data_IF_599579292868
#
_entry.id   IF_599579292868
#
_cell.length_a   1.000
_cell.length_b   1.000
_cell.length_c   1.000
_cell.angle_alpha   90.00
_cell.angle_beta   90.00
_cell.angle_gamma   90.00
#
_symmetry.space_group_name_H-M   'P 1'
#
loop_
_entity.id
_entity.type
_entity.pdbx_description
1 polymer ?
#
# COMPACT_ATOMS: atom_id res chain seq x y z
N UNK A 1 -16.13 66.66 7.33
CA UNK A 1 -17.12 66.44 8.80
C UNK A 1 -16.24 65.55 9.30
N UNK A 2 -15.70 65.07 10.42
CA UNK A 2 -14.66 63.91 11.02
C UNK A 2 -15.75 63.65 11.43
N UNK A 3 -16.26 61.63 11.85
CA UNK A 3 -16.46 61.09 13.18
C UNK A 3 -15.66 59.83 13.36
N UNK A 4 -14.53 60.32 14.02
CA UNK A 4 -14.05 59.13 15.00
C UNK A 4 -14.63 58.22 15.49
N UNK A 5 -14.98 56.89 15.94
CA UNK A 5 -15.08 56.10 17.55
C UNK A 5 -14.83 54.71 16.52
N UNK A 6 -14.05 53.90 17.06
CA UNK A 6 -14.00 53.34 18.30
C UNK A 6 -14.61 51.67 18.23
N UNK A 7 -13.18 50.39 17.94
CA UNK A 7 -12.17 50.63 18.82
C UNK A 7 -12.54 48.95 19.16
N UNK A 8 -12.61 47.91 18.74
CA UNK A 8 -12.91 46.58 19.22
C UNK A 8 -12.01 45.55 18.34
N UNK A 9 -10.56 45.53 19.67
CA UNK A 9 -9.42 44.80 19.08
C UNK A 9 -9.34 43.37 19.88
N UNK A 10 -10.54 42.50 18.40
CA UNK A 10 -10.95 41.04 19.32
C UNK A 10 -9.28 40.18 18.79
N UNK A 11 -8.83 40.26 20.68
CA UNK A 11 -7.40 39.50 20.43
C UNK A 11 -7.86 38.11 19.84
N UNK A 12 -7.64 37.79 18.83
CA UNK A 12 -7.88 36.23 17.80
C UNK A 12 -6.57 35.42 18.09
N UNK A 13 -6.63 34.93 19.85
CA UNK A 13 -5.80 34.29 20.20
C UNK A 13 -5.96 33.31 19.15
N UNK A 14 -5.58 32.79 18.26
CA UNK A 14 -4.98 31.54 17.20
C UNK A 14 -4.29 30.45 18.13
N UNK A 15 -5.33 29.66 19.06
CA UNK A 15 -4.53 28.15 20.45
C UNK A 15 -4.52 27.65 18.15
N UNK A 16 -3.01 27.53 18.07
CA UNK A 16 -3.05 26.53 17.33
C UNK A 16 -3.34 25.00 17.70
N UNK A 17 -4.62 24.54 17.45
CA UNK A 17 -4.95 23.12 17.78
C UNK A 17 -3.83 22.03 16.96
N UNK A 18 -3.08 21.29 17.51
CA UNK A 18 -2.16 20.41 16.82
C UNK A 18 -3.13 20.12 15.26
N UNK A 19 -3.08 20.08 14.09
CA UNK A 19 -3.39 19.45 12.66
C UNK A 19 -3.08 17.89 12.90
N UNK A 20 -4.19 17.15 13.42
CA UNK A 20 -4.29 15.79 13.54
C UNK A 20 -4.29 15.81 11.55
N UNK A 21 -3.14 15.08 11.09
CA UNK A 21 -3.28 15.01 9.92
C UNK A 21 -4.42 13.86 9.99
N UNK A 22 -5.48 13.21 8.63
CA UNK A 22 -5.93 12.57 8.84
C UNK A 22 -5.30 11.15 8.32
N UNK A 23 -5.57 10.25 8.36
CA UNK A 23 -5.01 8.70 8.23
C UNK A 23 -4.55 8.65 6.47
N UNK A 24 -3.52 8.58 6.18
CA UNK A 24 -2.86 7.53 5.14
C UNK A 24 -3.81 6.41 4.50
N UNK A 25 -4.86 6.84 3.58
CA UNK A 25 -5.71 5.31 3.07
C UNK A 25 -4.69 4.06 2.07
N UNK A 26 -4.77 3.37 2.14
CA UNK A 26 -4.00 2.43 1.50
C UNK A 26 -4.29 1.36 0.93
N UNK A 27 -5.20 1.69 -0.57
CA UNK A 27 -6.20 0.46 -0.50
C UNK A 27 -5.47 -0.59 -1.29
N UNK A 28 -5.83 -1.38 -0.60
CA UNK A 28 -4.78 -3.39 -0.92
C UNK A 28 -5.67 -4.05 -2.17
N UNK A 29 -5.69 -4.73 -2.87
CA UNK A 29 -6.05 -5.79 -3.86
C UNK A 29 -5.59 -6.88 -3.62
N UNK A 30 -6.78 -7.88 -2.97
CA UNK A 30 -6.57 -9.16 -2.04
C UNK A 30 -6.72 -10.47 -3.36
N UNK A 31 -5.70 -11.34 -3.04
CA UNK A 31 -6.66 -12.76 -3.57
C UNK A 31 -6.95 -13.72 -3.20
N UNK A 32 -7.07 -13.30 -1.94
CA UNK A 32 -7.16 -14.78 -1.06
C UNK A 32 -8.38 -14.62 -0.20
N UNK A 33 -9.06 -15.76 -0.61
CA UNK A 33 -10.73 -16.05 -0.44
C UNK A 33 -10.70 -16.91 1.05
N UNK A 34 -11.72 -17.74 1.20
CA UNK A 34 -12.31 -18.75 2.32
C UNK A 34 -11.35 -18.08 3.87
N UNK A 35 -10.39 -19.35 4.03
CA UNK A 35 -10.11 -19.31 5.68
C UNK A 35 -8.50 -18.57 5.39
N UNK A 36 -8.23 -18.08 4.14
CA UNK A 36 -6.70 -17.48 4.21
C UNK A 36 -7.41 -15.88 3.90
N UNK A 37 -8.03 -15.43 3.16
CA UNK A 37 -8.67 -14.42 3.31
C UNK A 37 -9.22 -14.06 4.80
N UNK A 38 -9.79 -14.99 5.78
CA UNK A 38 -9.68 -14.15 7.13
C UNK A 38 -8.82 -13.83 8.05
N UNK A 39 -7.38 -14.70 7.60
CA UNK A 39 -6.15 -14.30 7.89
C UNK A 39 -5.77 -12.97 7.60
N UNK A 40 -5.47 -12.95 6.48
CA UNK A 40 -5.54 -11.55 5.86
C UNK A 40 -5.81 -10.29 6.13
N UNK A 41 -7.48 -10.52 6.53
CA UNK A 41 -7.82 -9.16 7.12
C UNK A 41 -7.75 -9.61 8.82
N UNK A 42 -7.67 -10.46 9.09
CA UNK A 42 -6.66 -10.33 10.95
C UNK A 42 -5.59 -9.25 11.09
N UNK A 43 -4.49 -9.74 9.82
CA UNK A 43 -3.46 -9.30 9.82
C UNK A 43 -3.37 -7.50 9.51
N UNK A 44 -4.41 -7.18 8.63
CA UNK A 44 -5.13 -5.61 8.21
C UNK A 44 -5.67 -5.00 9.74
N UNK A 45 -6.43 -5.57 9.92
CA UNK A 45 -6.85 -5.18 11.57
C UNK A 45 -6.16 -4.92 12.44
N UNK A 46 -5.05 -6.16 12.30
CA UNK A 46 -3.68 -5.39 13.82
C UNK A 46 -2.68 -4.51 13.32
N UNK A 47 -2.64 -4.44 12.07
CA UNK A 47 -1.71 -3.46 11.75
C UNK A 47 -2.42 -2.06 11.41
N UNK A 48 -3.45 -2.04 11.35
CA UNK A 48 -4.33 -0.40 11.38
C UNK A 48 -4.75 -0.39 12.87
N UNK A 49 -4.32 -1.41 13.76
CA UNK A 49 -4.79 -1.01 15.24
C UNK A 49 -3.27 -0.49 15.72
N UNK A 50 -2.64 -1.24 15.10
CA UNK A 50 -0.77 -0.93 16.29
C UNK A 50 -0.82 0.43 15.78
N UNK A 51 -1.38 1.61 15.37
CA UNK A 51 -0.90 2.81 14.56
C UNK A 51 -1.84 3.61 13.65
N UNK A 52 -1.63 5.10 13.91
CA UNK A 52 -2.70 6.19 13.36
C UNK A 52 -2.49 6.55 12.41
N UNK A 53 -1.15 6.32 11.63
CA UNK A 53 -0.64 7.12 10.95
C UNK A 53 -0.98 6.62 9.15
N UNK A 54 -2.03 5.44 9.30
CA UNK A 54 -2.17 4.79 7.62
C UNK A 54 -3.21 3.44 8.21
N UNK A 55 -4.22 3.58 7.45
CA UNK A 55 -5.35 3.00 7.24
C UNK A 55 -5.42 1.76 5.82
N UNK A 56 -4.90 0.50 6.22
CA UNK A 56 -5.27 -0.15 4.56
C UNK A 56 -6.37 -0.77 4.89
N UNK A 57 -6.82 -0.54 3.64
CA UNK A 57 -8.09 -0.94 3.12
C UNK A 57 -7.84 -2.46 2.19
N UNK A 58 -8.13 -3.05 2.65
CA UNK A 58 -8.34 -5.34 2.05
C UNK A 58 -9.68 -5.29 1.05
N UNK A 59 -9.67 -5.32 -0.10
CA UNK A 59 -10.52 -5.23 -1.04
C UNK A 59 -10.36 -6.79 -1.37
N UNK A 60 -10.70 -7.65 -1.13
CA UNK A 60 -11.10 -9.18 -2.12
C UNK A 60 -11.57 -8.83 -3.36
N UNK A 61 -10.54 -9.40 -4.64
CA UNK A 61 -10.73 -8.99 -6.08
C UNK A 61 -11.10 -10.45 -6.80
N UNK A 62 -11.07 -11.37 -5.97
CA UNK A 62 -11.38 -13.03 -6.62
C UNK A 62 -9.78 -13.37 -6.49
N UNK A 63 -9.83 -14.33 -7.17
CA UNK A 63 -8.59 -15.08 -7.33
C UNK A 63 -7.35 -14.04 -8.24
N UNK A 64 -6.33 -14.51 -8.02
CA UNK A 64 -4.77 -14.38 -8.83
C UNK A 64 -5.29 -14.06 -10.35
N UNK A 65 -5.86 -14.89 -10.77
CA UNK A 65 -6.16 -14.06 -12.23
C UNK A 65 -7.23 -13.43 -12.63
N UNK A 66 -8.21 -12.77 -11.75
CA UNK A 66 -9.15 -11.96 -11.44
C UNK A 66 -8.49 -10.64 -10.84
N UNK A 67 -7.66 -10.20 -10.16
CA UNK A 67 -6.99 -9.77 -10.00
C UNK A 67 -5.75 -8.72 -10.77
N UNK A 68 -5.53 -10.48 -11.32
CA UNK A 68 -4.44 -9.87 -12.88
C UNK A 68 -5.38 -8.92 -13.94
N UNK A 69 -6.61 -9.58 -14.01
CA UNK A 69 -7.28 -8.78 -15.43
C UNK A 69 -7.95 -7.85 -14.69
N UNK A 70 -8.12 -7.39 -13.47
CA UNK A 70 -8.72 -6.40 -13.45
C UNK A 70 -7.31 -4.94 -13.14
N UNK A 71 -6.47 -5.19 -12.67
CA UNK A 71 -5.61 -4.32 -12.11
C UNK A 71 -5.06 -4.32 -13.92
N UNK A 72 -4.67 -4.97 -15.12
CA UNK A 72 -4.60 -4.52 -16.22
C UNK A 72 -5.43 -3.27 -16.99
N UNK A 73 -6.44 -4.24 -16.53
CA UNK A 73 -8.13 -3.22 -16.94
C UNK A 73 -8.11 -1.13 -16.13
N UNK A 74 -7.76 -1.22 -15.16
CA UNK A 74 -7.78 0.01 -14.07
C UNK A 74 -6.23 0.57 -14.41
N UNK A 75 -5.13 -0.11 -14.94
CA UNK A 75 -4.22 0.44 -15.26
C UNK A 75 -4.75 1.76 -17.05
N UNK A 76 -5.07 1.22 -17.65
CA UNK A 76 -5.98 1.60 -19.19
C UNK A 76 -6.36 2.98 -18.25
N UNK A 77 -7.42 2.75 -17.42
CA UNK A 77 -8.27 3.49 -16.28
C UNK A 77 -7.65 4.70 -15.31
N UNK A 78 -6.29 4.82 -14.72
CA UNK A 78 -5.94 5.62 -14.14
C UNK A 78 -6.40 5.40 -12.39
N UNK A 79 -7.40 3.91 -12.60
CA UNK A 79 -7.87 3.94 -11.41
C UNK A 79 -7.04 2.42 -10.05
N UNK A 80 -6.02 2.51 -10.54
CA UNK A 80 -5.61 1.14 -9.85
C UNK A 80 -5.15 1.59 -8.51
N UNK A 81 -5.19 0.19 -7.64
CA UNK A 81 -4.94 -0.01 -6.45
C UNK A 81 -3.45 0.74 -5.85
N UNK A 82 -3.44 0.96 -4.47
CA UNK A 82 -2.22 1.17 -3.52
C UNK A 82 -1.17 -0.26 -4.00
N UNK A 83 -1.78 -1.26 -3.75
CA UNK A 83 -0.89 -2.23 -3.42
C UNK A 83 -1.87 -3.39 -4.05
N UNK A 84 -1.42 -4.77 -4.55
CA UNK A 84 -2.09 -5.59 -4.81
C UNK A 84 -1.24 -6.87 -4.77
N UNK A 85 -2.14 -8.24 -5.03
CA UNK A 85 -1.46 -9.28 -4.80
C UNK A 85 -1.34 -9.89 -6.09
N UNK A 86 -0.64 -10.39 -6.83
CA UNK A 86 -0.06 -10.89 -8.39
C UNK A 86 0.78 -12.28 -8.22
N UNK A 87 0.34 -12.79 -8.83
CA UNK A 87 1.38 -14.48 -9.05
C UNK A 87 2.63 -14.05 -9.41
N UNK A 88 3.51 -14.63 -9.23
CA UNK A 88 5.01 -14.08 -9.24
C UNK A 88 5.35 -14.13 -10.72
N UNK A 89 4.57 -15.34 -11.72
CA UNK A 89 5.03 -15.21 -12.78
C UNK A 89 4.40 -14.07 -13.70
N UNK A 90 3.61 -13.28 -13.10
CA UNK A 90 3.04 -12.45 -14.38
C UNK A 90 3.56 -11.03 -13.45
N UNK A 91 4.45 -10.73 -13.08
CA UNK A 91 5.22 -9.33 -12.24
C UNK A 91 6.26 -9.24 -13.32
N UNK A 92 6.84 -9.85 -14.37
CA UNK A 92 7.84 -9.43 -15.29
C UNK A 92 6.41 -8.45 -16.45
N UNK A 93 5.59 -9.23 -16.67
CA UNK A 93 4.72 -8.26 -17.43
C UNK A 93 4.26 -6.85 -16.98
N UNK A 94 4.12 -6.64 -15.88
CA UNK A 94 3.53 -5.41 -15.33
C UNK A 94 4.96 -4.38 -15.38
N UNK A 95 6.38 -4.97 -14.55
CA UNK A 95 7.28 -4.00 -14.98
C UNK A 95 7.52 -3.79 -16.29
N UNK A 96 7.59 -4.61 -17.34
CA UNK A 96 7.85 -4.32 -18.71
C UNK A 96 7.00 -3.18 -19.14
N UNK A 97 5.30 -3.18 -18.37
CA UNK A 97 4.58 -2.30 -19.42
C UNK A 97 4.63 -0.98 -18.19
N UNK A 98 5.60 -0.52 -17.09
CA UNK A 98 5.71 0.29 -16.26
C UNK A 98 5.06 0.77 -15.34
N UNK A 99 4.24 -0.35 -14.94
CA UNK A 99 3.24 -0.72 -14.33
C UNK A 99 3.36 -0.69 -13.11
N UNK A 100 4.58 -1.11 -12.03
CA UNK A 100 4.94 -1.00 -11.05
C UNK A 100 6.27 -0.23 -10.83
N UNK A 101 6.28 0.08 -9.74
CA UNK A 101 7.24 1.09 -8.92
C UNK A 101 7.96 -0.21 -8.34
N UNK A 102 9.76 0.29 -8.65
CA UNK A 102 10.47 -0.60 -7.70
C UNK A 102 10.79 -0.46 -6.60
N UNK A 103 10.61 -0.90 -5.41
CA UNK A 103 10.85 -0.75 -4.00
C UNK A 103 11.90 -0.59 -3.16
N UNK A 104 12.94 -1.01 -4.20
CA UNK A 104 14.26 -0.20 -3.44
C UNK A 104 14.33 0.61 -2.35
N UNK A 105 13.67 1.58 -3.30
CA UNK A 105 13.33 3.16 -2.18
C UNK A 105 12.86 3.32 -1.01
N UNK A 106 11.93 2.18 -0.80
CA UNK A 106 11.13 2.31 -0.18
C UNK A 106 11.46 0.79 0.98
N UNK A 107 12.14 0.02 0.79
CA UNK A 107 12.96 -0.95 1.61
C UNK A 107 13.73 -0.32 1.97
N UNK A 108 14.83 0.62 1.87
CA UNK A 108 15.49 1.12 2.32
C UNK A 108 15.93 2.03 3.52
N UNK A 109 15.89 2.71 4.55
CA UNK A 109 16.22 3.82 5.40
C UNK A 109 15.42 3.13 7.01
N UNK A 110 15.35 4.29 8.03
CA UNK A 110 14.66 4.06 9.31
C UNK A 110 13.52 3.04 9.02
N UNK A 111 12.71 3.72 8.33
CA UNK A 111 11.12 3.12 8.16
C UNK A 111 11.11 2.26 7.50
N UNK A 112 11.95 1.48 6.71
CA UNK A 112 12.27 0.59 5.55
C UNK A 112 12.02 -1.22 5.93
N UNK A 113 11.82 -2.02 5.39
CA UNK A 113 12.25 -3.19 5.72
C UNK A 113 13.37 -3.87 5.75
N UNK A 114 13.64 -5.05 6.97
CA UNK A 114 15.09 -5.56 7.14
C UNK A 114 14.25 -6.92 5.87
N UNK A 115 15.22 -6.77 4.96
CA UNK A 115 15.31 -7.86 3.52
C UNK A 115 15.94 -9.05 4.35
N UNK A 116 16.37 -9.13 5.09
CA UNK A 116 16.99 -10.48 5.92
C UNK A 116 15.97 -10.97 6.27
N UNK A 117 14.75 -10.84 6.81
CA UNK A 117 13.72 -10.98 7.27
C UNK A 117 12.77 -12.01 6.29
N UNK A 118 13.06 -12.30 5.18
CA UNK A 118 12.40 -13.06 4.08
C UNK A 118 13.62 -14.22 3.92
N UNK A 119 13.01 -15.38 3.33
CA UNK A 119 13.93 -16.29 2.67
C UNK A 119 14.33 -15.76 1.57
N UNK A 120 15.95 -15.61 1.60
CA UNK A 120 16.56 -14.87 0.28
C UNK A 120 16.22 -15.86 -1.16
N UNK A 121 16.14 -16.50 -1.29
CA UNK A 121 16.16 -17.57 -2.22
C UNK A 121 14.52 -17.33 -3.07
N UNK A 122 13.53 -16.80 -2.29
CA UNK A 122 12.37 -16.59 -2.57
C UNK A 122 12.32 -14.50 -3.19
N UNK A 123 12.74 -14.16 -2.18
CA UNK A 123 13.12 -12.69 -2.37
C UNK A 123 13.80 -12.32 -3.22
N UNK A 124 14.66 -13.19 -3.78
CA UNK A 124 15.39 -13.05 -4.98
C UNK A 124 14.63 -13.20 -6.48
N UNK A 125 13.73 -14.11 -6.00
CA UNK A 125 12.41 -14.27 -7.49
C UNK A 125 11.80 -13.04 -7.61
N UNK A 126 11.20 -11.90 -6.85
CA UNK A 126 11.11 -10.75 -6.40
C UNK A 126 11.62 -9.27 -7.33
N UNK A 127 13.01 -10.22 -7.72
CA UNK A 127 14.29 -9.01 -8.38
C UNK A 127 13.55 -8.99 -10.16
N UNK A 128 13.52 -7.84 -10.49
CA UNK A 128 13.72 -7.82 -12.31
C UNK A 128 14.61 -6.78 -12.60
N UNK A 129 15.08 -7.07 -13.33
CA UNK A 129 16.65 -6.80 -13.44
C UNK A 129 17.54 -5.73 -12.39
N UNK A 130 17.30 -6.68 -11.46
CA UNK A 130 18.31 -6.51 -10.28
C UNK A 130 17.66 -5.67 -9.31
N UNK A 131 15.97 -5.19 -9.60
CA UNK A 131 15.55 -4.30 -8.62
C UNK A 131 14.60 -4.72 -8.35
N UNK A 132 13.76 -4.95 -6.73
CA UNK A 132 12.80 -5.46 -6.20
C UNK A 132 11.52 -4.65 -6.45
N UNK A 133 10.64 -5.41 -6.85
CA UNK A 133 9.41 -4.95 -7.96
C UNK A 133 8.27 -5.64 -6.96
N UNK A 134 8.28 -6.66 -5.62
CA UNK A 134 7.27 -7.37 -5.13
C UNK A 134 7.93 -7.88 -3.76
N UNK A 135 6.79 -8.27 -2.82
CA UNK A 135 7.41 -9.07 -1.78
C UNK A 135 6.81 -10.45 -1.94
N UNK A 136 7.47 -11.18 -1.10
CA UNK A 136 7.34 -12.21 -0.86
C UNK A 136 5.87 -12.78 0.03
N UNK A 137 4.80 -13.73 0.00
CA UNK A 137 4.02 -14.08 1.21
C UNK A 137 3.57 -15.00 1.38
N UNK A 138 2.39 -15.50 -0.01
CA UNK A 138 1.88 -16.57 -0.60
C UNK A 138 2.94 -18.04 -1.55
N UNK A 139 3.80 -18.11 -1.12
CA UNK A 139 5.10 -19.18 -1.82
C UNK A 139 4.50 -20.49 -1.82
N UNK A 140 4.59 -20.94 -3.12
CA UNK A 140 4.42 -22.65 -2.70
C UNK A 140 5.19 -23.16 -4.32
N UNK A 141 5.39 -24.44 -4.20
CA UNK A 141 6.13 -25.49 -5.20
C UNK A 141 5.53 -26.38 -5.61
N UNK A 142 5.08 -26.61 -6.89
CA UNK A 142 4.16 -27.69 -6.84
C UNK A 142 5.21 -29.16 -6.81
N UNK A 143 4.37 -29.89 -6.38
CA UNK A 143 4.64 -31.63 -6.11
C UNK A 143 4.27 -32.51 -6.98
N UNK A 144 5.09 -33.25 -7.74
CA UNK A 144 4.45 -33.91 -8.82
C UNK A 144 5.05 -35.26 -8.20
#
# INVERSE_FOLDING_TARGET
MAKKALGMLVLLVCVALPLVAAPTQIVFWSALGGNNGKFLDAFVQEFNASQSDVVVVNEFQGAYGDVEQKLMASIASGKTPDLCMLEISRIPAFVNAKALVALDGFAAGPNGIDLKDFVQGLLEESRIDGKLYSLPQSRSMPVF
#
